data_IF_112830622504
#
_entry.id   IF_112830622504
#
_cell.length_a   1.000
_cell.length_b   1.000
_cell.length_c   1.000
_cell.angle_alpha   90.00
_cell.angle_beta   90.00
_cell.angle_gamma   90.00
#
_symmetry.space_group_name_H-M   'P 1'
#
loop_
_entity.id
_entity.type
_entity.pdbx_description
1 polymer ?
#
# COMPACT_ATOMS: atom_id res chain seq x y z
N UNK A 1 27.25 21.75 -38.83
CA UNK A 1 27.21 21.52 -37.47
C UNK A 1 25.72 21.37 -37.23
N UNK A 2 24.59 22.57 -37.53
CA UNK A 2 23.54 22.17 -37.47
C UNK A 2 22.89 20.79 -37.20
N UNK A 3 22.98 19.88 -38.14
CA UNK A 3 22.26 18.60 -38.66
C UNK A 3 23.01 17.51 -37.40
N UNK A 4 24.04 18.00 -36.86
CA UNK A 4 24.57 17.04 -35.45
C UNK A 4 23.56 17.06 -34.09
N UNK A 5 23.08 18.51 -34.24
CA UNK A 5 22.17 18.89 -32.95
C UNK A 5 20.72 18.14 -33.19
N UNK A 6 20.32 18.72 -34.28
CA UNK A 6 18.83 17.76 -34.44
C UNK A 6 18.64 16.54 -34.56
N UNK A 7 19.54 15.44 -34.60
CA UNK A 7 20.03 14.37 -34.10
C UNK A 7 20.18 13.99 -32.91
N UNK A 8 20.47 14.68 -32.49
CA UNK A 8 20.84 14.39 -30.83
C UNK A 8 19.24 14.67 -29.79
N UNK A 9 18.52 16.49 -30.17
CA UNK A 9 17.05 16.23 -30.21
C UNK A 9 16.36 15.27 -30.08
N UNK A 10 16.30 14.36 -31.68
CA UNK A 10 15.01 13.28 -31.77
C UNK A 10 15.87 12.31 -31.09
N UNK A 11 16.62 11.42 -30.70
CA UNK A 11 17.28 10.79 -29.78
C UNK A 11 17.02 10.57 -28.58
N UNK A 12 17.18 11.94 -27.89
CA UNK A 12 16.51 12.20 -26.16
C UNK A 12 14.91 12.33 -26.40
N UNK A 13 14.27 12.73 -27.54
CA UNK A 13 12.62 12.44 -27.52
C UNK A 13 12.46 11.09 -27.56
N UNK A 14 12.90 10.46 -28.48
CA UNK A 14 13.46 8.87 -28.60
C UNK A 14 12.76 8.34 -26.80
N UNK A 15 14.21 8.18 -26.29
CA UNK A 15 14.19 7.94 -25.15
C UNK A 15 13.51 8.15 -24.06
N UNK A 16 12.57 9.57 -23.79
CA UNK A 16 11.73 9.67 -23.23
C UNK A 16 10.53 9.17 -23.45
N UNK A 17 10.12 8.66 -25.05
CA UNK A 17 8.52 8.35 -24.90
C UNK A 17 8.99 6.46 -24.40
N UNK A 18 9.62 6.16 -24.67
CA UNK A 18 10.16 4.69 -24.10
C UNK A 18 9.57 4.65 -22.81
N UNK A 19 10.18 5.19 -21.82
CA UNK A 19 9.96 5.05 -20.41
C UNK A 19 8.13 5.51 -19.44
N UNK A 20 7.27 6.10 -20.73
CA UNK A 20 6.12 6.17 -20.12
C UNK A 20 5.19 4.79 -20.32
N UNK A 21 5.22 4.02 -21.11
CA UNK A 21 4.83 3.26 -21.27
C UNK A 21 4.70 1.77 -20.48
N UNK A 22 6.63 1.82 -20.13
CA UNK A 22 6.73 1.04 -19.09
C UNK A 22 5.96 1.26 -17.86
N UNK A 23 6.13 2.31 -17.71
CA UNK A 23 5.60 3.08 -16.07
C UNK A 23 4.03 2.68 -15.88
N UNK A 24 3.12 2.51 -16.89
CA UNK A 24 2.00 2.72 -16.85
C UNK A 24 1.57 1.04 -16.36
N UNK A 25 2.39 0.07 -17.01
CA UNK A 25 1.71 -1.12 -16.73
C UNK A 25 2.31 -1.52 -15.16
N UNK A 26 3.56 -1.07 -14.64
CA UNK A 26 3.74 -1.66 -13.41
C UNK A 26 2.87 -0.48 -12.43
N UNK A 27 2.54 0.30 -12.71
CA UNK A 27 1.59 1.21 -11.79
C UNK A 27 0.10 0.05 -11.71
N UNK A 28 -0.86 -0.29 -13.20
CA UNK A 28 -1.40 -1.29 -13.16
C UNK A 28 -1.23 -2.69 -12.54
N UNK A 29 -0.38 -3.46 -12.22
CA UNK A 29 0.34 -4.12 -11.57
C UNK A 29 0.09 -4.00 -10.02
N UNK A 30 0.33 -2.81 -9.43
CA UNK A 30 0.39 -2.62 -8.11
C UNK A 30 -1.43 -2.38 -7.56
N UNK A 31 -1.74 -1.97 -8.29
CA UNK A 31 -3.93 -1.85 -7.91
C UNK A 31 -3.74 -2.95 -8.89
N UNK A 32 -3.55 -3.86 -9.37
CA UNK A 32 -4.16 -5.03 -9.24
C UNK A 32 -4.26 -5.98 -8.13
N UNK A 33 -2.65 -5.75 -7.80
CA UNK A 33 -2.55 -6.62 -6.26
C UNK A 33 -3.06 -5.59 -4.88
N UNK A 34 -3.26 -4.79 -5.13
CA UNK A 34 -3.60 -3.70 -3.83
C UNK A 34 -5.22 -4.31 -3.73
N UNK A 35 -5.75 -4.33 -5.00
CA UNK A 35 -7.25 -4.88 -5.53
C UNK A 35 -7.47 -6.15 -4.85
N UNK A 36 -6.94 -7.20 -5.04
CA UNK A 36 -6.77 -8.64 -4.36
C UNK A 36 -6.31 -8.53 -3.03
N UNK A 37 -5.28 -7.25 -2.17
CA UNK A 37 -5.12 -7.78 -0.73
C UNK A 37 -6.88 -7.11 -0.23
N UNK A 38 -7.06 -6.03 -0.73
CA UNK A 38 -8.66 -5.64 -0.48
C UNK A 38 -9.91 -6.38 -0.39
N UNK A 39 -9.87 -7.32 -1.41
CA UNK A 39 -10.98 -8.10 -1.79
C UNK A 39 -11.08 -9.69 -0.34
N UNK A 40 -9.53 -10.11 -0.51
CA UNK A 40 -9.03 -10.85 0.36
C UNK A 40 -9.57 -10.58 2.09
N UNK A 41 -8.79 -9.10 2.59
CA UNK A 41 -9.72 -8.45 3.55
C UNK A 41 -11.38 -8.76 3.81
N UNK A 42 -12.12 -8.33 2.72
CA UNK A 42 -13.45 -8.48 2.65
C UNK A 42 -13.76 -9.39 2.89
N UNK A 43 -13.35 -10.79 2.48
CA UNK A 43 -13.58 -11.81 2.83
C UNK A 43 -13.17 -12.76 3.92
N UNK A 44 -12.02 -12.31 4.82
CA UNK A 44 -12.05 -11.65 5.99
C UNK A 44 -13.08 -11.47 6.90
N UNK A 45 -13.38 -9.85 6.62
CA UNK A 45 -14.17 -9.22 7.32
C UNK A 45 -15.67 -10.18 7.23
N UNK A 46 -16.08 -10.73 6.19
CA UNK A 46 -16.90 -11.34 6.11
C UNK A 46 -17.30 -12.62 7.07
N UNK A 47 -16.13 -13.46 6.79
CA UNK A 47 -15.78 -14.70 7.81
C UNK A 47 -16.59 -13.94 9.44
N UNK A 48 -15.28 -13.34 9.69
CA UNK A 48 -15.54 -12.52 10.77
C UNK A 48 -17.30 -12.39 11.35
N UNK A 49 -17.39 -11.31 10.31
CA UNK A 49 -19.02 -11.26 10.80
C UNK A 49 -19.96 -12.26 10.28
N UNK A 50 -19.38 -13.47 10.27
CA UNK A 50 -20.55 -14.53 10.09
C UNK A 50 -20.35 -15.11 11.65
N UNK A 51 -18.72 -15.24 11.77
CA UNK A 51 -18.64 -16.23 13.35
C UNK A 51 -19.47 -15.20 14.68
N UNK A 52 -19.33 -13.49 14.28
CA UNK A 52 -19.54 -12.99 15.39
C UNK A 52 -21.15 -12.28 15.90
N UNK A 53 -21.90 -12.47 14.62
CA UNK A 53 -23.23 -12.73 13.98
C UNK A 53 -23.53 -14.27 15.64
N UNK A 54 -22.90 -15.27 15.17
CA UNK A 54 -23.08 -16.69 16.13
C UNK A 54 -23.04 -16.64 17.50
N UNK A 55 -21.95 -16.32 17.75
CA UNK A 55 -21.78 -15.95 18.87
C UNK A 55 -22.38 -14.45 19.93
N UNK A 56 -22.97 -14.18 19.03
CA UNK A 56 -24.50 -12.99 19.87
C UNK A 56 -23.47 -11.84 20.02
N UNK A 57 -22.86 -11.48 19.42
CA UNK A 57 -21.39 -10.10 20.10
C UNK A 57 -22.51 -8.61 20.13
N UNK A 58 -22.12 -8.11 21.13
CA UNK A 58 -22.87 -6.59 21.22
C UNK A 58 -23.13 -6.07 19.64
N UNK A 59 -23.81 -5.00 19.64
CA UNK A 59 -24.75 -4.03 18.25
C UNK A 59 -23.44 -3.24 18.60
N UNK A 60 -22.71 -3.26 19.62
CA UNK A 60 -21.60 -1.73 19.32
C UNK A 60 -20.83 -2.66 18.29
N UNK A 61 -19.90 -3.62 18.79
CA UNK A 61 -18.73 -4.62 17.58
C UNK A 61 -19.36 -4.83 16.29
N UNK A 62 -20.46 -5.25 16.35
CA UNK A 62 -21.26 -5.27 15.29
C UNK A 62 -21.53 -4.08 13.83
N UNK A 63 -21.45 -2.73 14.46
CA UNK A 63 -21.30 -1.70 13.94
C UNK A 63 -19.93 -1.31 13.81
N UNK A 64 -18.77 -1.64 14.80
CA UNK A 64 -17.14 -1.46 14.49
C UNK A 64 -16.97 -1.99 13.29
N UNK A 65 -17.55 -3.67 13.31
CA UNK A 65 -17.13 -4.30 12.26
C UNK A 65 -17.76 -4.15 10.96
N UNK A 66 -18.77 -3.37 10.81
CA UNK A 66 -20.02 -3.20 9.68
C UNK A 66 -18.97 -1.63 9.12
N UNK A 67 -18.24 -0.93 10.19
CA UNK A 67 -17.18 0.50 9.31
C UNK A 67 -16.34 0.27 9.22
N UNK A 68 -15.56 -0.78 9.52
CA UNK A 68 -14.19 -1.62 9.02
C UNK A 68 -14.98 -2.15 7.64
N UNK A 69 -15.47 -2.72 7.26
CA UNK A 69 -16.09 -3.00 5.70
C UNK A 69 -16.54 -2.28 4.94
N UNK A 70 -17.00 -1.48 5.44
CA UNK A 70 -17.29 -0.06 4.84
C UNK A 70 -16.14 1.05 4.08
N UNK A 71 -14.97 0.93 5.25
CA UNK A 71 -14.03 1.15 4.87
C UNK A 71 -13.13 0.57 3.61
N UNK A 72 -12.89 -0.43 3.99
CA UNK A 72 -12.33 -1.33 2.94
C UNK A 72 -12.76 -1.25 1.76
N UNK A 73 -14.29 -1.15 1.69
CA UNK A 73 -15.03 -1.13 0.44
C UNK A 73 -14.71 0.33 -0.62
N UNK A 74 -14.71 1.21 0.27
CA UNK A 74 -14.74 2.36 -0.66
C UNK A 74 -13.57 2.27 -0.77
N UNK A 75 -12.11 1.90 -0.23
CA UNK A 75 -11.07 1.95 -0.54
C UNK A 75 -10.74 1.03 -2.16
N UNK A 76 -11.77 -0.12 -1.72
CA UNK A 76 -11.64 -0.82 -3.09
C UNK A 76 -12.02 -0.24 -3.85
N UNK A 77 -13.41 0.09 -4.23
CA UNK A 77 -13.94 1.24 -5.31
C UNK A 77 -12.96 2.28 -5.48
N UNK A 78 -12.16 3.06 -5.03
CA UNK A 78 -11.48 3.88 -5.21
C UNK A 78 -10.40 3.26 -6.01
N UNK A 79 -9.58 1.94 -5.78
CA UNK A 79 -8.61 1.83 -6.79
C UNK A 79 -9.22 0.98 -8.05
N UNK A 80 -9.90 0.10 -7.61
CA UNK A 80 -11.00 -0.41 -8.73
C UNK A 80 -11.25 0.94 -9.96
N UNK A 81 -11.87 2.20 -9.54
CA UNK A 81 -12.19 3.46 -10.57
C UNK A 81 -10.25 3.94 -11.06
N UNK A 82 -9.70 3.76 -10.30
CA UNK A 82 -8.04 4.29 -11.03
C UNK A 82 -7.21 3.26 -11.95
N UNK A 83 -7.66 1.82 -11.41
CA UNK A 83 -7.17 0.43 -12.50
C UNK A 83 -7.93 1.06 -13.76
N UNK A 84 -9.36 1.00 -13.47
CA UNK A 84 -10.26 1.36 -14.87
C UNK A 84 -10.03 2.46 -15.44
N UNK A 85 -9.75 3.77 -15.26
CA UNK A 85 -9.48 4.99 -15.48
C UNK A 85 -8.05 4.89 -16.37
N UNK A 86 -6.77 4.00 -15.75
CA UNK A 86 -6.00 3.30 -16.73
C UNK A 86 -5.71 2.74 -17.68
N UNK A 87 -6.64 1.80 -18.07
CA UNK A 87 -7.15 0.81 -18.92
C UNK A 87 -7.63 1.99 -20.01
N UNK A 88 -8.98 2.84 -19.33
CA UNK A 88 -9.81 3.34 -20.63
C UNK A 88 -8.30 4.39 -21.08
N UNK A 89 -7.53 5.06 -21.01
CA UNK A 89 -6.27 5.76 -21.18
C UNK A 89 -5.59 5.22 -22.37
N UNK A 90 -5.52 3.43 -21.70
CA UNK A 90 -4.23 2.66 -22.57
C UNK A 90 -5.57 2.17 -23.61
N UNK A 91 -6.09 1.70 -23.69
CA UNK A 91 -7.51 1.66 -24.59
C UNK A 91 -7.42 3.02 -25.73
N UNK A 92 -7.72 3.53 -24.99
CA UNK A 92 -7.54 5.25 -26.21
C UNK A 92 -6.62 5.61 -26.96
N UNK A 93 -4.87 5.05 -26.19
CA UNK A 93 -3.70 5.00 -27.06
C UNK A 93 -3.85 3.90 -28.19
N UNK A 94 -4.11 2.64 -27.80
CA UNK A 94 -4.46 1.77 -28.55
C UNK A 94 -5.15 1.40 -30.09
N UNK A 95 -6.41 2.51 -29.87
CA UNK A 95 -7.32 2.99 -30.49
C UNK A 95 -6.63 3.84 -31.68
N UNK A 96 -5.69 5.31 -31.06
CA UNK A 96 -5.38 6.07 -32.07
C UNK A 96 -4.06 5.41 -32.91
N UNK A 97 -2.87 4.33 -32.34
CA UNK A 97 -2.15 3.64 -32.97
C UNK A 97 -2.95 2.72 -33.58
N UNK A 98 -3.61 1.88 -33.94
CA UNK A 98 -4.88 1.15 -34.70
C UNK A 98 -5.12 1.66 -35.87
N UNK A 99 -5.44 3.24 -35.62
CA UNK A 99 -6.35 3.89 -36.95
C UNK A 99 -4.75 4.71 -37.54
N UNK A 100 -3.54 4.69 -36.95
CA UNK A 100 -2.87 5.51 -37.97
C UNK A 100 -1.82 4.58 -38.49
N UNK A 101 -1.56 3.11 -37.77
CA UNK A 101 -1.29 2.02 -38.55
C UNK A 101 -2.17 1.42 -39.76
N UNK A 102 -3.63 1.57 -39.50
CA UNK A 102 -4.50 1.28 -40.76
C UNK A 102 -3.98 1.78 -41.53
N UNK A 103 -4.42 3.12 -41.62
CA UNK A 103 -4.04 4.26 -42.39
C UNK A 103 -2.32 4.02 -43.17
N UNK A 104 -1.54 3.72 -42.51
CA UNK A 104 -0.03 4.00 -43.09
C UNK A 104 -0.15 2.66 -43.77
N UNK A 105 -0.83 1.63 -43.60
CA UNK A 105 -0.87 0.01 -44.00
C UNK A 105 -2.06 0.22 -45.31
N UNK A 106 -2.79 1.05 -45.40
CA UNK A 106 -3.82 1.18 -46.90
C UNK A 106 -2.73 1.69 -47.34
N UNK A 107 -1.88 3.08 -47.56
CA UNK A 107 -1.50 4.14 -48.26
C UNK A 107 0.22 3.27 -48.91
N UNK A 108 0.68 1.72 -47.58
CA UNK A 108 1.66 1.15 -48.32
C UNK A 108 0.83 -0.17 -48.97
N UNK A 109 0.34 -0.57 -49.10
CA UNK A 109 -0.60 -1.84 -50.11
C UNK A 109 -0.97 -0.25 -51.51
N UNK A 110 -1.59 0.36 -51.56
CA UNK A 110 -1.93 1.16 -52.46
C UNK A 110 -0.56 1.41 -53.41
N UNK A 111 0.37 1.82 -53.04
CA UNK A 111 1.58 2.29 -53.20
C UNK A 111 2.26 0.81 -54.01
N UNK A 112 2.05 -0.15 -53.17
CA UNK A 112 2.76 -1.55 -53.62
C UNK A 112 1.63 -2.26 -54.68
N UNK A 113 0.83 -2.27 -54.52
CA UNK A 113 -0.16 -2.41 -55.47
C UNK A 113 0.12 -1.64 -57.38
N UNK A 114 0.21 -0.26 -57.05
CA UNK A 114 0.62 1.03 -58.55
C UNK A 114 1.67 0.02 -58.93
N UNK A 115 3.04 0.25 -57.74
CA UNK A 115 4.24 -0.37 -58.77
C UNK A 115 4.12 -1.85 -59.23
N UNK A 116 3.20 -2.94 -58.76
CA UNK A 116 3.60 -4.15 -59.11
C UNK A 116 2.31 -3.95 -60.30
N UNK A 117 1.54 -3.17 -60.27
CA UNK A 117 0.28 -3.30 -61.82
C UNK A 117 1.64 -2.36 -62.95
N UNK A 118 2.52 -1.59 -62.87
CA UNK A 118 2.99 -0.52 -63.43
C UNK A 118 4.00 -1.58 -63.95
N UNK A 119 4.81 -2.67 -63.03
CA UNK A 119 6.13 -3.59 -63.13
C UNK A 119 5.38 -4.60 -64.39
N UNK A 120 4.11 -5.03 -64.06
CA UNK A 120 3.33 -6.44 -65.09
C UNK A 120 2.89 -5.61 -66.43
N UNK A 121 2.40 -4.63 -66.30
CA UNK A 121 2.68 -3.60 -67.72
C UNK A 121 3.53 -3.46 -68.60
N UNK A 122 4.65 -3.37 -68.12
CA UNK A 122 5.95 -3.28 -68.41
C UNK A 122 6.29 -4.04 -69.05
N UNK A 123 6.08 -5.30 -68.50
CA UNK A 123 6.36 -7.33 -69.03
C UNK A 123 6.08 -7.03 -70.29
N UNK A 124 4.97 -6.49 -70.90
CA UNK A 124 4.63 -6.74 -72.38
C UNK A 124 5.54 -6.09 -73.06
N UNK A 125 6.16 -4.94 -73.07
CA UNK A 125 6.53 -4.19 -74.05
C UNK A 125 7.75 -4.31 -74.50
N UNK A 126 8.72 -4.80 -73.11
CA UNK A 126 10.32 -4.95 -73.60
C UNK A 126 10.87 -6.17 -72.55
N UNK A 127 11.30 -7.41 -73.35
CA UNK A 127 11.92 -8.40 -72.18
C UNK A 127 12.66 -7.70 -71.08
N UNK A 128 12.74 -8.39 -70.23
CA UNK A 128 14.36 -7.41 -69.41
C UNK A 128 15.70 -7.91 -70.21
N UNK A 129 15.62 -9.10 -70.07
CA UNK A 129 17.00 -9.14 -70.94
C UNK A 129 17.41 -8.76 -72.42
N UNK A 130 16.21 -8.23 -73.66
CA UNK A 130 16.38 -7.12 -74.14
C UNK A 130 16.94 -5.93 -73.76
N UNK A 131 16.05 -5.27 -72.74
CA UNK A 131 16.34 -3.80 -72.11
C UNK A 131 17.91 -3.60 -71.58
N UNK A 132 18.74 -4.85 -70.94
CA UNK A 132 19.92 -5.09 -70.60
C UNK A 132 20.69 -4.65 -71.96
N UNK A 133 20.32 -6.01 -72.86
CA UNK A 133 21.41 -5.62 -74.12
C UNK A 133 20.98 -4.79 -75.31
N UNK A 134 20.15 -3.50 -75.31
CA UNK A 134 19.64 -2.71 -75.32
C UNK A 134 21.11 -1.40 -75.04
N UNK A 135 22.00 -1.78 -73.99
CA UNK A 135 22.35 -0.50 -73.68
C UNK A 135 23.68 -0.45 -74.90
N UNK A 136 24.30 1.05 -75.14
CA UNK A 136 25.07 1.40 -75.99
C UNK A 136 26.53 1.34 -75.04
N UNK A 137 26.53 0.84 -73.88
CA UNK A 137 27.69 0.47 -73.56
C UNK A 137 27.57 -0.55 -72.11
N UNK A 138 28.52 -0.84 -72.14
CA UNK A 138 29.10 -1.89 -70.85
C UNK A 138 28.51 -1.79 -69.29
N UNK A 139 29.43 -0.23 -69.37
CA UNK A 139 28.57 0.78 -68.18
C UNK A 139 27.64 1.03 -68.17
N UNK A 140 26.71 1.56 -68.95
CA UNK A 140 25.17 1.47 -68.73
C UNK A 140 24.86 0.23 -69.12
N UNK A 141 24.77 -0.67 -69.37
CA UNK A 141 24.36 -1.90 -68.90
C UNK A 141 24.69 -2.30 -67.14
N UNK A 142 25.48 -2.42 -66.70
CA UNK A 142 26.11 -2.69 -65.65
C UNK A 142 25.49 -1.53 -64.85
N UNK A 143 24.87 -0.49 -65.20
CA UNK A 143 23.89 0.63 -64.03
C UNK A 143 22.84 0.26 -63.87
N UNK A 144 22.31 0.19 -65.43
CA UNK A 144 20.83 -0.61 -65.48
C UNK A 144 20.65 -1.92 -64.61
N UNK A 145 21.26 -3.09 -64.96
CA UNK A 145 21.45 -4.09 -63.75
C UNK A 145 21.19 -4.06 -62.09
N UNK A 146 22.27 -2.68 -62.11
CA UNK A 146 21.93 -2.23 -60.77
C UNK A 146 21.04 -1.52 -60.50
N UNK A 147 20.20 -0.87 -60.87
CA UNK A 147 18.86 0.00 -60.83
C UNK A 147 17.94 -1.18 -60.76
N UNK A 148 17.50 -2.01 -61.61
CA UNK A 148 17.08 -3.22 -61.55
C UNK A 148 17.15 -4.28 -60.05
N UNK A 149 18.16 -4.77 -59.70
CA UNK A 149 18.69 -5.21 -58.48
C UNK A 149 18.49 -4.44 -57.02
N UNK A 150 18.19 -2.59 -57.13
CA UNK A 150 17.88 -1.64 -56.26
C UNK A 150 16.18 -2.30 -56.49
N UNK A 151 15.33 -1.65 -56.93
CA UNK A 151 14.46 -2.03 -57.50
C UNK A 151 13.62 -3.36 -56.85
N UNK A 152 13.72 -4.63 -57.33
CA UNK A 152 13.57 -5.54 -56.52
C UNK A 152 14.07 -5.91 -55.20
N UNK A 153 15.00 -5.21 -54.58
CA UNK A 153 15.40 -5.28 -53.23
C UNK A 153 14.11 -4.05 -52.58
N UNK A 154 14.40 -3.06 -53.17
CA UNK A 154 12.54 -2.24 -52.73
C UNK A 154 11.42 -3.01 -52.76
N UNK A 155 11.28 -3.76 -53.85
CA UNK A 155 9.68 -4.66 -53.77
C UNK A 155 10.11 -5.33 -52.73
N UNK A 156 11.15 -6.34 -52.27
CA UNK A 156 10.81 -7.51 -51.37
C UNK A 156 10.58 -6.53 -50.26
N UNK A 157 11.74 -5.39 -49.67
CA UNK A 157 11.24 -4.77 -48.34
C UNK A 157 9.44 -4.40 -48.07
N UNK A 158 9.22 -3.67 -48.79
CA UNK A 158 7.84 -3.01 -49.07
C UNK A 158 7.09 -4.15 -48.75
N UNK A 159 6.73 -5.16 -49.19
CA UNK A 159 6.05 -6.75 -49.00
C UNK A 159 6.35 -6.95 -47.22
N UNK A 160 7.80 -7.29 -47.01
CA UNK A 160 8.18 -7.51 -45.97
C UNK A 160 7.40 -6.46 -44.88
N UNK A 161 7.84 -4.80 -44.60
CA UNK A 161 6.90 -4.64 -43.95
C UNK A 161 5.51 -4.15 -43.87
N UNK A 162 4.46 -4.76 -45.00
CA UNK A 162 3.48 -4.57 -45.58
C UNK A 162 3.01 -5.73 -44.19
N UNK A 163 3.86 -7.06 -44.07
CA UNK A 163 3.55 -8.30 -43.35
C UNK A 163 4.10 -8.15 -42.22
N UNK A 164 5.31 -7.27 -41.82
CA UNK A 164 5.34 -6.68 -40.37
C UNK A 164 4.10 -6.09 -39.82
N UNK A 165 3.50 -4.99 -40.50
CA UNK A 165 2.48 -4.06 -39.82
C UNK A 165 1.24 -4.78 -39.57
N UNK A 166 0.86 -6.12 -40.72
CA UNK A 166 -0.37 -6.83 -41.04
C UNK A 166 -0.36 -7.21 -39.43
N UNK A 167 0.86 -7.66 -39.05
CA UNK A 167 0.70 -8.07 -37.95
C UNK A 167 0.82 -7.68 -36.74
N UNK A 168 1.30 -7.11 -36.87
CA UNK A 168 1.68 -5.59 -35.34
C UNK A 168 0.00 -5.43 -35.53
N UNK A 169 -1.09 -4.95 -36.72
CA UNK A 169 -2.13 -4.38 -36.27
C UNK A 169 -3.04 -5.86 -36.08
N UNK A 170 -2.75 -6.95 -35.76
CA UNK A 170 -3.74 -8.01 -35.71
C UNK A 170 -3.27 -8.11 -34.34
N UNK A 171 -1.97 -8.29 -33.86
CA UNK A 171 -1.92 -7.96 -32.23
C UNK A 171 -2.14 -7.24 -31.53
N UNK A 172 -2.25 -5.94 -32.02
CA UNK A 172 -2.84 -4.67 -31.11
C UNK A 172 -4.47 -4.73 -31.34
N UNK A 173 -4.82 -4.78 -32.57
CA UNK A 173 -6.62 -5.53 -32.26
C UNK A 173 -6.50 -6.15 -31.15
N UNK A 174 -5.95 -8.00 -31.13
CA UNK A 174 -5.96 -9.11 -30.25
C UNK A 174 -6.28 -8.28 -28.40
N UNK A 175 -5.02 -7.35 -28.55
CA UNK A 175 -4.79 -6.88 -26.95
C UNK A 175 -5.97 -6.11 -26.88
N UNK A 176 -6.73 -5.15 -27.71
CA UNK A 176 -7.77 -4.15 -27.21
C UNK A 176 -8.92 -4.94 -27.09
N UNK A 177 -9.31 -6.06 -27.69
CA UNK A 177 -10.47 -6.82 -27.51
C UNK A 177 -10.24 -7.43 -26.36
N UNK A 178 -9.15 -7.58 -25.55
CA UNK A 178 -8.72 -8.74 -24.17
C UNK A 178 -8.79 -7.42 -23.76
N UNK A 179 -8.56 -6.69 -23.40
CA UNK A 179 -8.48 -5.02 -22.20
C UNK A 179 -10.16 -4.85 -22.25
N UNK A 180 -10.79 -4.69 -22.99
CA UNK A 180 -11.57 -4.11 -23.21
C UNK A 180 -12.87 -5.23 -22.29
N UNK A 181 -12.50 -6.16 -22.61
CA UNK A 181 -13.46 -7.46 -21.64
C UNK A 181 -12.78 -7.30 -20.42
N UNK A 182 -11.44 -6.76 -20.19
CA UNK A 182 -11.44 -6.88 -18.76
C UNK A 182 -11.76 -5.75 -17.84
N UNK A 183 -12.04 -4.83 -18.54
CA UNK A 183 -12.21 -3.73 -18.31
C UNK A 183 -13.87 -3.71 -18.08
N UNK A 184 -14.44 -4.51 -18.72
CA UNK A 184 -16.09 -4.66 -18.10
C UNK A 184 -15.72 -4.91 -17.07
N UNK A 185 -15.40 -6.87 -16.85
CA UNK A 185 -15.53 -7.51 -15.82
C UNK A 185 -15.23 -6.26 -14.51
N UNK A 186 -14.01 -5.68 -14.43
CA UNK A 186 -13.98 -4.90 -13.29
C UNK A 186 -14.74 -3.94 -13.30
N UNK A 187 -15.89 -3.00 -13.96
CA UNK A 187 -16.97 -2.37 -13.74
C UNK A 187 -17.70 -3.20 -13.01
N UNK A 188 -18.26 -4.09 -13.65
CA UNK A 188 -19.24 -5.16 -13.18
C UNK A 188 -19.13 -5.49 -11.70
N UNK A 189 -17.85 -5.69 -11.17
CA UNK A 189 -17.32 -6.01 -9.85
C UNK A 189 -17.44 -5.12 -9.13
N UNK A 190 -17.09 -3.88 -9.69
CA UNK A 190 -17.38 -2.67 -8.99
C UNK A 190 -18.56 -2.12 -8.99
N UNK A 191 -19.74 -2.25 -9.69
CA UNK A 191 -21.21 -2.00 -10.05
C UNK A 191 -21.70 -2.68 -8.44
N UNK A 192 -21.42 -4.16 -8.16
CA UNK A 192 -21.94 -5.09 -7.15
C UNK A 192 -21.43 -4.57 -6.17
N UNK A 193 -19.66 -3.84 -5.20
CA UNK A 193 -19.33 -3.58 -4.68
C UNK A 193 -20.04 -2.52 -4.28
N UNK A 194 -20.24 -1.61 -4.99
CA UNK A 194 -20.76 -0.59 -4.63
C UNK A 194 -22.65 -0.73 -3.68
N UNK A 195 -23.01 -1.97 -4.82
CA UNK A 195 -24.14 -2.10 -4.49
C UNK A 195 -24.28 -3.21 -2.61
N UNK A 196 -23.45 -3.55 -2.64
CA UNK A 196 -23.39 -4.11 -1.17
C UNK A 196 -23.11 -3.06 -0.13
N UNK A 197 -22.25 -2.11 -0.37
CA UNK A 197 -21.18 -0.57 0.66
C UNK A 197 -22.95 -0.09 0.49
N UNK A 198 -24.11 0.26 -0.47
CA UNK A 198 -25.25 1.04 -0.23
C UNK A 198 -25.94 0.14 0.76
N UNK A 199 -26.11 -1.31 0.62
CA UNK A 199 -26.55 -2.43 1.73
C UNK A 199 -25.99 -2.18 3.06
N UNK A 200 -24.41 -2.27 3.30
CA UNK A 200 -23.93 -2.05 4.38
C UNK A 200 -24.15 -0.65 4.85
N UNK A 201 -24.00 0.27 4.33
CA UNK A 201 -24.33 1.96 5.18
C UNK A 201 -26.07 1.90 5.41
N UNK A 202 -26.29 1.62 5.24
CA UNK A 202 -28.34 1.36 5.61
C UNK A 202 -28.08 0.90 6.38
N UNK A 203 -27.93 -0.61 6.50
CA UNK A 203 -27.90 -1.23 8.00
C UNK A 203 -26.92 -1.11 9.20
N UNK A 204 -25.69 -0.30 8.41
CA UNK A 204 -25.15 0.30 9.68
C UNK A 204 -25.75 2.17 10.53
N UNK A 205 -26.65 2.52 9.42
CA UNK A 205 -27.29 3.58 9.96
C UNK A 205 -28.55 3.43 11.08
N UNK A 206 -29.44 2.34 10.56
CA UNK A 206 -30.64 1.23 11.72
C UNK A 206 -29.75 0.85 12.55
N UNK A 207 -28.31 0.48 12.91
CA UNK A 207 -27.76 -0.24 14.33
C UNK A 207 -27.19 0.97 14.86
N UNK A 208 -27.04 1.98 14.07
CA UNK A 208 -26.36 3.22 14.82
C UNK A 208 -27.59 3.95 15.65
N UNK A 209 -29.19 3.67 14.92
CA UNK A 209 -30.05 4.51 15.75
C UNK A 209 -30.71 3.03 16.59
N UNK A 210 -30.61 2.09 16.70
CA UNK A 210 -30.75 1.56 17.90
C UNK A 210 -30.28 1.62 19.16
N UNK A 211 -28.68 2.12 19.25
CA UNK A 211 -27.52 2.15 19.67
C UNK A 211 -27.88 3.58 20.42
N UNK A 212 -28.54 4.60 19.65
CA UNK A 212 -28.91 5.71 19.71
C UNK A 212 -30.18 5.45 21.07
N UNK A 213 -30.84 4.91 20.78
CA UNK A 213 -32.41 4.02 21.51
C UNK A 213 -32.08 3.82 22.94
N UNK A 214 -30.68 3.42 23.42
CA UNK A 214 -30.81 2.36 24.10
C UNK A 214 -28.86 3.49 24.83
N UNK A 215 -28.73 4.37 24.48
CA UNK A 215 -27.60 5.24 24.83
C UNK A 215 -27.00 4.77 26.09
N UNK A 216 -28.06 4.94 26.90
CA UNK A 216 -27.70 5.14 29.07
C UNK A 216 -26.99 3.68 29.18
N UNK A 217 -27.53 2.82 28.21
CA UNK A 217 -26.84 1.62 28.93
C UNK A 217 -25.55 1.19 27.84
N UNK A 218 -25.40 1.76 26.54
CA UNK A 218 -23.76 1.35 25.83
C UNK A 218 -22.54 2.79 26.46
N UNK A 219 -23.31 3.64 27.42
CA UNK A 219 -22.45 4.30 27.76
C UNK A 219 -22.34 3.77 29.23
N UNK A 220 -23.01 3.03 29.74
CA UNK A 220 -22.46 2.42 31.08
C UNK A 220 -21.58 1.44 30.75
N UNK A 221 -21.80 0.63 29.99
CA UNK A 221 -21.38 -0.35 29.25
C UNK A 221 -19.41 -0.43 28.88
N UNK A 222 -19.62 1.40 28.12
CA UNK A 222 -18.14 2.14 27.78
C UNK A 222 -17.54 2.39 29.10
N UNK A 223 -18.12 3.24 29.70
CA UNK A 223 -17.84 3.33 31.15
C UNK A 223 -17.14 2.34 32.25
N UNK A 224 -17.87 0.82 32.37
CA UNK A 224 -17.22 -0.39 33.04
C UNK A 224 -15.78 -0.53 32.43
N UNK A 225 -15.95 -1.01 31.02
CA UNK A 225 -14.92 -1.30 30.38
C UNK A 225 -13.92 -0.06 30.52
N UNK A 226 -13.72 1.14 30.63
CA UNK A 226 -13.09 2.10 30.65
C UNK A 226 -12.34 2.43 32.02
N UNK A 227 -13.12 1.75 33.17
CA UNK A 227 -13.20 1.89 34.25
C UNK A 227 -12.23 0.81 34.59
N UNK A 228 -11.81 -0.44 34.16
CA UNK A 228 -10.88 -1.66 33.92
C UNK A 228 -9.55 -1.08 33.75
N UNK A 229 -9.64 -0.54 32.08
CA UNK A 229 -8.30 0.18 31.62
C UNK A 229 -7.94 0.90 32.06
N UNK A 230 -8.47 1.61 32.90
CA UNK A 230 -7.92 2.55 34.00
C UNK A 230 -7.40 2.14 35.28
N UNK A 231 -8.19 1.16 35.53
CA UNK A 231 -7.07 0.23 36.82
C UNK A 231 -5.89 -0.44 36.48
N UNK A 232 -5.68 -0.91 35.47
CA UNK A 232 -4.28 -1.11 34.25
C UNK A 232 -3.97 -0.31 34.23
N UNK A 233 -4.28 1.17 33.86
CA UNK A 233 -3.07 2.73 33.83
C UNK A 233 -2.82 2.48 34.83
N UNK A 234 -3.51 2.52 36.25
CA UNK A 234 -3.43 3.44 37.22
C UNK A 234 -1.91 2.17 38.13
N UNK A 235 -2.06 0.48 37.64
CA UNK A 235 -1.21 -0.17 37.82
C UNK A 235 -0.21 0.07 37.37
N UNK A 236 0.11 0.22 36.28
CA UNK A 236 0.90 0.53 35.23
C UNK A 236 2.15 1.76 36.11
N UNK A 237 0.95 2.72 36.27
CA UNK A 237 1.96 3.79 37.06
C UNK A 237 2.43 3.85 38.70
N UNK A 238 1.56 2.63 39.07
CA UNK A 238 2.25 2.16 40.47
C UNK A 238 3.48 1.62 40.33
N UNK A 239 3.79 0.62 38.97
CA UNK A 239 4.98 -0.08 38.89
C UNK A 239 5.67 0.76 38.31
N UNK A 240 5.69 2.05 37.70
CA UNK A 240 6.64 2.52 37.07
C UNK A 240 7.10 3.49 38.32
N UNK A 241 6.53 3.69 39.23
CA UNK A 241 6.75 4.50 40.49
C UNK A 241 7.80 3.90 41.62
N UNK A 242 7.24 2.45 41.75
CA UNK A 242 8.17 1.77 42.30
C UNK A 242 9.60 1.40 41.75
N UNK A 243 9.27 0.99 40.41
CA UNK A 243 10.66 0.89 39.91
C UNK A 243 11.49 2.09 40.03
N UNK A 244 11.14 3.54 40.04
CA UNK A 244 12.40 4.53 40.27
C UNK A 244 12.42 4.63 41.44
N UNK A 245 11.70 4.27 42.32
CA UNK A 245 11.49 4.05 44.11
C UNK A 245 13.15 3.42 44.11
N UNK A 246 13.12 1.69 43.69
CA UNK A 246 14.11 0.94 43.78
C UNK A 246 15.73 1.35 43.00
N UNK A 247 15.46 1.40 41.87
CA UNK A 247 16.35 1.89 41.12
C UNK A 247 17.01 3.35 41.72
N UNK A 248 16.50 4.36 42.28
CA UNK A 248 17.39 5.32 43.62
C UNK A 248 17.57 5.13 44.60
N UNK A 249 16.82 4.13 45.41
CA UNK A 249 17.37 3.33 46.42
C UNK A 249 18.89 2.64 46.16
N UNK A 250 18.99 2.31 45.01
CA UNK A 250 20.14 1.60 44.92
C UNK A 250 21.40 2.79 44.49
N UNK A 251 20.91 3.56 44.35
CA UNK A 251 22.00 4.88 43.60
C UNK A 251 21.95 5.82 45.20
N UNK A 252 21.12 5.43 46.16
CA UNK A 252 21.47 6.20 47.43
C UNK A 252 20.17 7.70 47.80
N UNK A 253 19.60 7.40 46.56
CA UNK A 253 18.77 8.70 46.33
C UNK A 253 16.93 8.44 46.76
N UNK A 254 16.48 9.26 48.01
CA UNK A 254 15.14 9.33 48.27
C UNK A 254 14.01 9.64 47.52
N UNK A 255 14.30 10.17 46.38
CA UNK A 255 13.37 10.87 44.88
C UNK A 255 12.60 9.44 44.54
N UNK A 256 11.19 9.35 44.93
CA UNK A 256 10.66 8.04 44.19
C UNK A 256 9.69 8.54 42.94
N UNK A 257 9.96 9.47 42.17
CA UNK A 257 9.03 10.66 41.19
C UNK A 257 10.28 10.93 39.95
N UNK A 258 11.44 10.55 40.24
CA UNK A 258 12.81 11.47 38.95
C UNK A 258 13.49 10.55 38.83
N UNK A 259 13.64 9.63 37.94
CA UNK A 259 15.25 9.14 37.66
C UNK A 259 16.81 9.68 38.21
N UNK A 260 17.37 9.65 39.57
CA UNK A 260 18.51 9.70 39.08
C UNK A 260 19.47 9.15 38.00
N UNK A 261 19.86 9.69 37.08
CA UNK A 261 20.74 9.61 36.23
C UNK A 261 22.02 9.98 36.51
N UNK A 262 22.88 8.78 36.20
CA UNK A 262 24.23 8.45 35.53
C UNK A 262 24.88 9.63 34.44
N UNK A 263 25.99 10.03 34.22
CA UNK A 263 26.04 10.68 33.59
C UNK A 263 25.68 10.06 31.87
N UNK A 264 26.14 8.10 31.57
CA UNK A 264 25.54 7.80 30.51
C UNK A 264 24.12 8.13 30.43
N UNK A 265 23.86 7.62 31.30
CA UNK A 265 21.70 7.73 31.33
C UNK A 265 21.28 8.99 31.17
N UNK A 266 21.81 10.27 31.42
CA UNK A 266 21.87 11.32 30.83
C UNK A 266 22.26 11.74 29.26
N UNK A 267 23.11 11.30 28.77
CA UNK A 267 23.46 10.99 27.36
C UNK A 267 22.14 10.25 26.80
N UNK A 268 22.08 8.80 27.13
CA UNK A 268 20.85 8.77 26.44
C UNK A 268 20.09 8.89 26.35
N UNK A 269 19.45 9.42 27.31
CA UNK A 269 18.05 10.87 27.66
C UNK A 269 18.26 11.70 26.54
N UNK A 270 19.27 12.46 26.28
CA UNK A 270 19.22 13.32 25.52
C UNK A 270 19.16 13.09 23.62
N UNK A 271 19.84 11.49 23.56
CA UNK A 271 19.89 11.39 21.99
C UNK A 271 18.23 10.89 22.12
N UNK A 272 17.71 10.32 22.89
CA UNK A 272 16.44 9.87 22.86
C UNK A 272 15.63 10.89 22.63
N UNK A 273 15.33 11.90 23.37
CA UNK A 273 14.93 13.18 22.93
C UNK A 273 15.19 14.08 21.84
N UNK A 274 16.67 13.54 21.19
CA UNK A 274 16.97 14.13 19.67
C UNK A 274 16.19 13.31 18.58
N UNK A 275 15.65 12.20 18.80
CA UNK A 275 15.13 11.21 17.71
C UNK A 275 13.24 11.63 17.92
N UNK A 276 12.75 12.22 18.79
CA UNK A 276 11.44 12.71 18.85
C UNK A 276 10.98 12.73 17.32
N UNK A 277 9.61 12.50 17.44
CA UNK A 277 9.25 12.05 15.76
C UNK A 277 10.28 11.41 14.48
N UNK A 278 10.99 10.89 15.00
CA UNK A 278 12.15 10.03 14.16
C UNK A 278 11.76 8.58 14.71
N UNK A 279 11.44 8.01 15.52
CA UNK A 279 11.39 7.12 16.06
C UNK A 279 10.63 5.71 15.48
N UNK A 280 10.98 4.76 15.56
CA UNK A 280 10.31 3.70 14.57
C UNK A 280 9.28 3.32 14.96
N UNK A 281 8.28 2.46 14.44
CA UNK A 281 7.18 2.03 14.90
C UNK A 281 7.42 0.79 15.91
N UNK A 282 6.44 0.32 16.83
CA UNK A 282 7.21 -1.09 17.15
C UNK A 282 6.34 -2.29 16.92
N UNK A 283 5.82 -2.09 15.57
CA UNK A 283 5.21 -3.56 14.87
C UNK A 283 5.42 -2.81 13.34
N UNK A 284 5.60 -3.88 12.65
CA UNK A 284 5.52 -3.81 11.23
C UNK A 284 4.49 -3.57 10.56
N UNK A 285 3.33 -3.74 10.60
CA UNK A 285 2.23 -3.64 10.32
C UNK A 285 1.25 -3.47 11.47
N UNK A 286 0.41 -2.26 11.16
CA UNK A 286 -0.92 -2.19 12.10
C UNK A 286 -1.78 -1.04 12.36
N UNK A 287 -2.92 -1.16 12.38
CA UNK A 287 -3.93 0.48 12.94
C UNK A 287 -4.17 1.03 14.04
N UNK A 288 -3.64 1.83 14.48
CA UNK A 288 -4.55 2.56 15.72
C UNK A 288 -6.04 2.51 15.94
N UNK A 289 -6.17 2.12 16.65
CA UNK A 289 -7.83 1.76 17.31
C UNK A 289 -8.03 2.98 18.15
N UNK A 290 -7.00 2.84 18.81
CA UNK A 290 -7.16 4.34 20.17
C UNK A 290 -5.85 5.02 20.35
N UNK A 291 -6.18 6.43 20.05
CA UNK A 291 -5.08 7.47 20.39
C UNK A 291 -4.60 8.09 21.75
N UNK A 292 -3.66 8.45 22.25
CA UNK A 292 -3.73 9.08 23.22
C UNK A 292 -4.32 10.39 23.84
N UNK A 293 -5.24 10.31 25.01
CA UNK A 293 -5.45 11.63 25.83
C UNK A 293 -7.68 10.69 26.16
N UNK A 294 -8.36 12.00 26.21
CA UNK A 294 -9.69 11.74 26.19
C UNK A 294 -10.13 12.02 24.74
N UNK A 295 -10.93 11.30 24.06
CA UNK A 295 -11.79 11.47 23.17
C UNK A 295 -13.62 10.77 22.99
N UNK A 296 -14.13 11.49 22.68
CA UNK A 296 -15.45 10.32 22.28
C UNK A 296 -15.39 9.73 21.77
N UNK A 297 -16.24 8.38 22.84
CA UNK A 297 -16.27 7.35 21.52
C UNK A 297 -17.22 7.38 20.22
N UNK A 298 -16.63 6.92 19.37
CA UNK A 298 -17.13 7.38 17.84
C UNK A 298 -18.47 6.79 17.25
N UNK A 299 -19.16 5.92 17.99
CA UNK A 299 -20.45 5.65 18.18
C UNK A 299 -21.13 6.07 19.33
N UNK A 300 -20.90 6.10 20.46
CA UNK A 300 -21.44 6.80 21.22
C UNK A 300 -20.82 8.10 22.07
N UNK A 301 -21.27 9.37 21.04
CA UNK A 301 -20.46 10.27 21.33
C UNK A 301 -20.69 10.90 23.21
N UNK A 302 -21.73 10.49 23.93
CA UNK A 302 -21.21 10.89 24.87
C UNK A 302 -20.99 10.55 25.91
N UNK A 303 -20.09 9.15 25.83
CA UNK A 303 -18.98 8.57 26.32
C UNK A 303 -17.62 8.99 26.35
N UNK A 304 -16.91 9.30 27.24
CA UNK A 304 -15.64 9.25 26.77
C UNK A 304 -15.04 8.41 27.01
N UNK A 305 -13.42 7.68 26.08
CA UNK A 305 -12.86 7.25 26.40
C UNK A 305 -11.52 7.84 26.63
N UNK A 306 -10.75 7.24 27.91
CA UNK A 306 -9.48 8.04 27.74
C UNK A 306 -8.27 6.57 27.77
N UNK A 307 -7.26 7.55 27.04
CA UNK A 307 -5.96 6.78 26.96
C UNK A 307 -5.03 7.29 27.24
N UNK A 308 -3.76 6.64 27.97
CA UNK A 308 -2.80 6.77 28.28
C UNK A 308 -1.47 6.43 27.49
N UNK A 309 -1.96 6.50 26.99
CA UNK A 309 -0.84 5.80 25.28
C UNK A 309 -1.43 5.31 23.84
N UNK A 310 -1.25 4.76 23.13
CA UNK A 310 -1.25 4.15 21.40
C UNK A 310 -2.08 2.64 21.68
N UNK A 311 -3.14 2.34 21.04
CA UNK A 311 -3.19 1.28 20.76
C UNK A 311 -3.13 0.38 19.42
N UNK A 312 -2.75 -0.13 18.92
CA UNK A 312 -2.09 -0.28 17.65
C UNK A 312 -2.85 -2.35 17.28
N UNK A 313 -3.92 -2.21 17.27
CA UNK A 313 -4.45 -3.28 15.98
C UNK A 313 -3.49 -3.51 15.51
N UNK A 314 -2.99 -5.52 15.43
CA UNK A 314 -2.08 -5.55 14.61
C UNK A 314 -2.63 -7.29 14.13
N UNK A 315 -1.24 -8.32 13.62
CA UNK A 315 -1.55 -9.28 12.91
C UNK A 315 -1.58 -10.40 14.35
N UNK A 316 -2.05 -11.12 14.24
CA UNK A 316 -1.85 -12.61 15.33
C UNK A 316 -0.21 -12.61 15.45
N UNK A 317 0.25 -13.02 16.61
CA UNK A 317 2.02 -13.33 16.75
C UNK A 317 2.75 -12.43 16.35
N UNK A 318 2.49 -10.75 16.00
CA UNK A 318 3.03 -10.41 15.46
C UNK A 318 4.14 -10.01 16.28
N UNK A 319 5.59 -9.70 15.74
CA UNK A 319 6.69 -9.54 16.59
C UNK A 319 6.84 -8.00 17.05
N UNK A 320 6.54 -7.59 18.35
CA UNK A 320 6.89 -6.33 18.73
C UNK A 320 7.80 -5.98 18.69
N UNK A 321 8.88 -4.68 18.62
CA UNK A 321 10.22 -4.00 18.75
C UNK A 321 10.25 -3.08 19.21
N UNK A 322 11.31 -3.04 20.05
CA UNK A 322 11.56 -1.93 20.85
C UNK A 322 12.03 -1.11 19.78
N UNK A 323 11.44 0.28 20.26
CA UNK A 323 11.56 1.67 19.62
C UNK A 323 12.88 2.49 19.40
N UNK A 324 14.03 1.86 20.83
CA UNK A 324 15.02 2.48 20.63
C UNK A 324 15.46 2.27 21.86
N UNK A 325 17.21 2.31 21.39
CA UNK A 325 18.17 1.20 22.69
C UNK A 325 17.93 1.42 23.75
N UNK A 326 18.18 0.98 24.56
CA UNK A 326 17.69 1.02 25.93
C UNK A 326 18.06 -0.23 26.85
N UNK A 327 17.77 -0.26 28.14
CA UNK A 327 17.99 -1.48 28.84
C UNK A 327 16.41 -1.80 29.69
N UNK A 328 15.96 -3.36 29.58
CA UNK A 328 14.66 -3.62 30.58
C UNK A 328 15.12 -3.93 31.94
N UNK A 329 13.74 -3.22 32.20
CA UNK A 329 14.30 -3.23 33.89
C UNK A 329 12.96 -3.32 34.64
N UNK A 330 11.66 -3.93 33.77
CA UNK A 330 11.25 -4.84 34.90
C UNK A 330 9.80 -5.18 33.39
N UNK A 331 9.90 -6.64 33.76
CA UNK A 331 8.51 -7.26 33.33
C UNK A 331 7.54 -7.83 34.03
N UNK A 332 5.95 -7.59 33.71
CA UNK A 332 5.05 -7.93 34.66
C UNK A 332 3.91 -8.66 33.91
N UNK A 333 3.34 -9.46 34.84
CA UNK A 333 2.23 -9.27 34.51
C UNK A 333 1.00 -8.72 35.17
N UNK A 334 0.55 -8.12 34.20
CA UNK A 334 -0.62 -7.00 34.96
C UNK A 334 -1.70 -7.77 35.00
N UNK A 335 -2.75 -8.08 35.89
CA UNK A 335 -3.99 -8.21 35.98
C UNK A 335 -5.13 -7.46 35.63
N UNK A 336 -5.68 -8.53 34.62
CA UNK A 336 -6.44 -7.86 33.31
C UNK A 336 -5.98 -7.43 31.95
N UNK A 337 -4.75 -7.84 32.15
CA UNK A 337 -4.08 -7.58 30.23
C UNK A 337 -2.99 -8.74 30.90
N UNK A 338 -2.24 -9.19 29.69
CA UNK A 338 -1.29 -10.13 29.59
C UNK A 338 0.06 -9.32 29.96
N UNK A 339 1.56 -9.76 29.61
CA UNK A 339 2.71 -9.48 30.15
C UNK A 339 2.61 -8.14 29.45
N UNK A 340 3.36 -7.10 30.48
CA UNK A 340 4.18 -5.87 29.53
C UNK A 340 5.58 -6.25 29.95
N UNK A 341 6.27 -5.81 29.11
CA UNK A 341 7.97 -5.18 28.68
C UNK A 341 7.75 -3.63 29.15
N UNK A 342 8.81 -3.38 30.20
CA UNK A 342 9.16 -2.16 30.48
C UNK A 342 10.92 -1.91 30.04
N UNK A 343 11.29 -0.98 29.18
CA UNK A 343 12.66 -0.25 28.80
C UNK A 343 12.87 0.99 29.20
N UNK A 344 13.87 1.19 29.73
CA UNK A 344 14.47 2.52 30.13
C UNK A 344 15.48 3.31 29.27
N UNK A 345 15.21 3.96 28.98
CA UNK A 345 16.01 5.15 27.96
C UNK A 345 16.16 6.14 28.45
N UNK A 346 17.07 6.24 29.91
CA UNK A 346 17.68 7.68 30.56
C UNK A 346 16.38 7.76 31.60
N UNK A 347 15.98 9.11 31.73
CA UNK A 347 14.66 9.16 32.37
C UNK A 347 13.01 9.22 31.62
N UNK A 348 13.36 8.37 30.21
CA UNK A 348 12.16 8.37 29.44
C UNK A 348 11.66 6.51 29.80
N UNK A 349 10.73 6.29 29.42
CA UNK A 349 10.23 4.90 29.85
C UNK A 349 9.60 4.71 28.25
N UNK A 350 9.43 3.69 27.41
CA UNK A 350 8.37 2.85 26.40
C UNK A 350 8.04 1.46 27.53
N UNK A 351 7.04 2.03 27.26
CA UNK A 351 6.13 0.04 27.36
C UNK A 351 5.23 -0.79 26.91
N UNK A 352 5.93 -1.67 26.27
CA UNK A 352 4.96 -2.53 25.87
C UNK A 352 4.14 -3.49 26.42
N UNK A 353 2.67 -3.29 25.68
CA UNK A 353 1.93 -4.23 26.96
C UNK A 353 0.88 -4.79 25.93
N UNK A 354 0.43 -5.90 26.69
CA UNK A 354 -0.37 -6.92 26.11
C UNK A 354 0.52 -7.72 25.19
N UNK A 355 1.39 -8.01 25.84
CA UNK A 355 2.42 -9.65 25.23
C UNK A 355 1.78 -10.79 25.63
N UNK A 356 2.03 -12.06 24.73
CA UNK A 356 1.57 -13.44 24.79
C UNK A 356 2.62 -14.68 25.28
N UNK A 357 3.83 -13.53 24.36
CA UNK A 357 5.40 -14.12 24.93
C UNK A 357 6.18 -12.94 24.98
N UNK A 358 7.21 -13.30 25.69
CA UNK A 358 8.76 -12.12 26.21
C UNK A 358 9.97 -12.84 25.61
N UNK A 359 10.62 -12.57 24.83
CA UNK A 359 11.71 -12.92 24.54
C UNK A 359 13.18 -12.04 25.30
N UNK A 360 12.93 -11.17 26.17
CA UNK A 360 13.98 -10.40 26.73
C UNK A 360 13.87 -10.75 28.41
N UNK A 361 14.74 -10.67 28.79
CA UNK A 361 14.95 -11.11 30.74
C UNK A 361 14.89 -9.35 31.16
N UNK A 362 15.49 -9.22 32.43
CA UNK A 362 15.39 -8.04 32.98
C UNK A 362 16.63 -7.75 33.06
N UNK A 363 17.38 -6.82 32.83
CA UNK A 363 18.64 -6.64 33.26
C UNK A 363 19.62 -6.33 31.55
N UNK A 364 18.61 -6.79 30.51
CA UNK A 364 19.07 -7.27 29.22
C UNK A 364 19.21 -5.32 28.63
N UNK A 365 20.53 -5.21 27.73
CA UNK A 365 20.73 -4.27 27.14
C UNK A 365 20.19 -4.69 25.54
N UNK A 366 18.56 -3.82 25.29
CA UNK A 366 18.46 -3.96 23.82
C UNK A 366 18.64 -2.44 22.73
N UNK A 367 18.68 -3.03 22.03
CA UNK A 367 19.16 -2.20 20.42
C UNK A 367 17.79 -1.51 20.16
N UNK A 368 17.56 -0.70 19.01
CA UNK A 368 16.43 -0.43 18.23
C UNK A 368 16.37 -1.48 17.42
N UNK A 369 14.67 -1.78 17.12
CA UNK A 369 14.22 -2.97 16.63
C UNK A 369 14.47 -4.53 16.98
N UNK A 370 15.46 -4.85 17.96
CA UNK A 370 15.16 -6.04 18.91
C UNK A 370 13.99 -6.46 18.98
N UNK A 371 13.55 -7.39 19.08
CA UNK A 371 12.12 -8.03 19.51
C UNK A 371 12.14 -8.16 20.84
N UNK A 372 11.29 -7.69 21.28
CA UNK A 372 10.80 -8.26 22.65
C UNK A 372 9.83 -9.38 23.13
N UNK A 373 8.57 -9.51 21.99
CA UNK A 373 7.73 -10.48 22.20
C UNK A 373 6.64 -10.40 21.33
N UNK A 374 5.40 -11.35 21.63
CA UNK A 374 4.34 -11.44 20.31
C UNK A 374 3.53 -10.68 21.05
N UNK A 375 2.95 -10.26 20.24
CA UNK A 375 1.52 -9.85 20.79
C UNK A 375 0.24 -10.78 20.88
N UNK A 376 -0.69 -10.00 21.84
CA UNK A 376 -1.81 -11.21 22.61
C UNK A 376 -2.91 -10.61 22.41
N UNK A 377 -3.94 -11.36 22.00
CA UNK A 377 -5.34 -10.96 22.05
C UNK A 377 -5.80 -10.30 23.43
N UNK A 378 -5.97 -8.58 22.88
CA UNK A 378 -6.40 -7.88 24.36
C UNK A 378 -7.93 -8.41 25.09
N UNK A 379 -7.58 -8.39 26.56
CA UNK A 379 -8.98 -9.45 26.87
C UNK A 379 -10.65 -8.43 26.95
N UNK A 380 -10.23 -7.22 26.65
CA UNK A 380 -10.90 -6.16 26.10
C UNK A 380 -12.10 -6.54 25.09
N UNK A 381 -11.29 -6.25 23.96
CA UNK A 381 -11.47 -6.74 22.35
C UNK A 381 -11.44 -8.25 21.58
N UNK A 382 -10.84 -9.13 22.39
CA UNK A 382 -10.51 -10.02 21.92
C UNK A 382 -9.43 -10.22 21.03
N UNK A 383 -8.68 -8.72 20.03
CA UNK A 383 -8.26 -8.59 18.65
C UNK A 383 -6.60 -8.43 19.09
N UNK A 384 -5.97 -9.13 18.68
CA UNK A 384 -4.32 -9.02 18.31
C UNK A 384 -4.26 -7.02 18.62
N UNK A 385 -4.07 -6.80 19.85
CA UNK A 385 -3.54 -5.43 19.91
C UNK A 385 -2.54 -5.33 21.09
N UNK A 386 -1.38 -4.57 20.49
CA UNK A 386 -0.31 -3.64 21.36
C UNK A 386 -0.69 -2.79 22.03
N UNK A 387 -0.57 -2.14 23.60
CA UNK A 387 -0.86 -1.47 23.79
C UNK A 387 0.18 -0.70 24.49
N UNK A 388 0.77 0.45 23.10
CA UNK A 388 2.14 1.15 23.82
C UNK A 388 2.25 2.34 24.02
N UNK A 389 2.87 2.59 25.29
CA UNK A 389 2.56 3.41 26.52
C UNK A 389 4.19 4.55 26.68
N UNK A 390 3.88 5.79 26.56
CA UNK A 390 5.62 6.54 26.46
C UNK A 390 5.90 7.24 27.74
N UNK A 391 6.26 7.32 28.90
CA UNK A 391 6.74 8.25 30.17
C UNK A 391 7.84 8.88 30.16
N UNK A 392 7.50 9.89 30.44
CA UNK A 392 8.88 11.09 31.00
C UNK A 392 8.84 11.14 32.69
N UNK A 393 9.90 9.82 33.04
CA UNK A 393 9.43 9.41 34.64
C UNK A 393 8.67 9.12 35.13
N UNK A 394 7.42 9.89 35.55
CA UNK A 394 6.06 9.45 35.94
C UNK A 394 4.98 10.33 35.28
N UNK A 395 5.13 10.70 34.46
CA UNK A 395 4.76 11.31 33.71
C UNK A 395 4.14 11.02 32.05
N UNK A 396 2.81 10.38 31.74
CA UNK A 396 2.59 10.05 30.52
C UNK A 396 3.01 11.07 29.34
N UNK A 397 3.44 10.62 28.40
CA UNK A 397 3.58 11.20 27.10
C UNK A 397 2.81 11.53 26.16
N UNK A 398 2.18 11.84 25.20
CA UNK A 398 1.55 11.00 23.61
C UNK A 398 2.59 10.71 22.52
N UNK A 399 2.48 9.28 22.22
CA UNK A 399 3.64 8.71 21.01
C UNK A 399 3.41 8.89 20.08
N UNK A 400 2.83 9.68 19.84
CA UNK A 400 2.56 10.22 18.43
C UNK A 400 3.02 11.56 17.92
N UNK A 401 3.70 12.41 19.29
CA UNK A 401 4.70 13.22 19.67
C UNK A 401 6.37 12.51 18.81
N UNK A 402 6.54 11.36 18.87
CA UNK A 402 8.00 10.62 19.24
C UNK A 402 8.01 9.79 17.84
N UNK A 403 6.86 8.80 17.38
CA UNK A 403 7.01 7.98 16.54
C UNK A 403 6.81 8.32 14.82
N UNK A 404 7.66 8.07 14.11
CA UNK A 404 7.59 8.99 12.81
C UNK A 404 6.31 8.59 11.73
N UNK A 405 5.46 7.46 12.14
CA UNK A 405 4.34 6.62 11.11
C UNK A 405 3.09 6.75 12.24
N UNK A 406 2.73 7.87 13.04
CA UNK A 406 1.43 7.67 13.70
C UNK A 406 0.33 8.45 14.01
#
# INVERSE_FOLDING_TARGET
MRIRSFFAFITVFLLLASTQSYGQDKERKALEQRRRELQHQIKEINSLLISNKNKQESILTQVENLDKRIRVSENLIKVTNQEANLLTRRINTNLNNIEQLRKELNKLKEDYAEMIEKSYKSKSQQNRIMFLLSSESFLQAYKRLQYMKQYTNYRKQQGEKIKEQTVKLQSLNKELVEQRAAKEVLLAENRKTQAKLRKDKVQQQELIASIRKKEDVFKQQIQDKQSEISKIDKEIERLIKEAIAAENKKKGSSNKTKFELTPQAKALAANFATNKGKLPWPVKSGVIVMRFGTHPHPIVKTANIKSNGVRIETNENEPVKAVFKGSVFKIQSIRGANRAVFVKHGNYITIYNNLSEVFVNIGDEINTGTVLGHVARSTATNKPTLSFLMYKNTQSLNPAHWIYKM
#
